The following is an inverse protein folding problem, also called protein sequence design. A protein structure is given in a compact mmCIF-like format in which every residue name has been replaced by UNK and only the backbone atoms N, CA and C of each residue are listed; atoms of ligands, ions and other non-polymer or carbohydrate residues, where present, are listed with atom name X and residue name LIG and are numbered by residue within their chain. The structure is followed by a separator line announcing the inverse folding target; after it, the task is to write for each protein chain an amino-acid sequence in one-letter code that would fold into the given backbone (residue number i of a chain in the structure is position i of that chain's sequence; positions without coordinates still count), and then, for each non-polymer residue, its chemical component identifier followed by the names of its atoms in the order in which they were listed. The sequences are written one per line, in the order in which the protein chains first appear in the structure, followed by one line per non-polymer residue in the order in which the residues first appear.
data_IF_393084913853
#
_entry.id   IF_393084913853
#
_cell.length_a   1.000
_cell.length_b   1.000
_cell.length_c   1.000
_cell.angle_alpha   90.00
_cell.angle_beta   90.00
_cell.angle_gamma   90.00
#
_symmetry.space_group_name_H-M   'P 1'
#
loop_
_entity.id
_entity.type
_entity.pdbx_description
1 polymer ?
#
# COMPACT_ATOMS: atom_id res chain seq x y z
N UNK A 1 4.67 -4.34 15.30
CA UNK A 1 3.40 -5.27 15.20
C UNK A 1 3.57 -5.32 13.25
N UNK A 2 3.82 -6.23 12.64
CA UNK A 2 3.27 -6.08 11.26
C UNK A 2 2.08 -6.78 11.38
N UNK A 3 1.33 -5.71 10.65
CA UNK A 3 -0.37 -5.76 10.06
C UNK A 3 -0.25 -5.92 8.78
N UNK A 4 -0.79 -6.57 8.15
CA UNK A 4 -1.43 -6.95 6.66
C UNK A 4 -2.81 -6.18 6.70
N UNK A 5 -2.77 -5.15 5.32
CA UNK A 5 -4.02 -4.87 4.92
C UNK A 5 -4.26 -5.26 3.71
N UNK A 6 -5.72 -5.42 3.46
CA UNK A 6 -6.60 -5.92 2.12
C UNK A 6 -7.77 -5.38 1.45
N UNK A 7 -7.53 -5.03 0.46
CA UNK A 7 -8.65 -4.11 0.30
C UNK A 7 -9.25 -4.49 -1.63
N UNK A 8 -10.47 -4.55 -1.71
CA UNK A 8 -11.41 -5.12 -2.99
C UNK A 8 -12.37 -4.27 -2.96
N UNK A 9 -12.36 -3.23 -3.84
CA UNK A 9 -13.57 -1.94 -4.07
C UNK A 9 -13.56 -2.04 -5.57
N UNK A 10 -14.74 -1.02 -6.05
CA UNK A 10 -15.22 -0.50 -7.31
C UNK A 10 -14.11 0.50 -7.35
N UNK A 11 -14.10 1.45 -6.45
CA UNK A 11 -13.36 2.76 -6.30
C UNK A 11 -11.85 2.27 -6.26
N UNK A 12 -11.34 3.31 -6.19
CA UNK A 12 -9.97 3.33 -6.08
C UNK A 12 -9.23 3.37 -4.83
N UNK A 13 -8.49 2.30 -4.60
CA UNK A 13 -8.02 1.85 -3.11
C UNK A 13 -7.14 2.45 -2.29
N UNK A 14 -6.25 3.64 -2.96
CA UNK A 14 -4.89 3.76 -2.52
C UNK A 14 -4.97 4.21 -1.29
N UNK A 15 -5.76 5.49 -0.91
CA UNK A 15 -6.03 5.79 0.07
C UNK A 15 -6.34 5.23 1.17
N UNK A 16 -7.32 4.29 1.20
CA UNK A 16 -7.74 3.14 1.92
C UNK A 16 -6.69 2.69 2.59
N UNK A 17 -6.05 2.00 1.58
CA UNK A 17 -5.07 1.31 1.93
C UNK A 17 -3.69 1.58 2.66
N UNK A 18 -3.51 2.85 2.27
CA UNK A 18 -2.25 3.96 3.34
C UNK A 18 -3.09 4.19 4.37
N UNK A 19 -3.78 4.82 4.74
CA UNK A 19 -4.74 5.16 6.08
C UNK A 19 -5.04 3.62 6.81
N UNK A 20 -5.22 2.70 6.22
CA UNK A 20 -5.24 0.71 7.11
C UNK A 20 -3.50 0.44 7.66
N UNK A 21 -2.67 0.79 6.77
CA UNK A 21 -1.45 0.68 6.30
C UNK A 21 -1.07 1.51 8.13
N UNK A 22 -1.76 2.61 7.77
CA UNK A 22 -1.17 3.88 8.68
C UNK A 22 -1.22 2.99 10.07
N UNK A 23 -2.73 2.74 10.21
CA UNK A 23 -3.57 2.29 11.36
C UNK A 23 -2.32 0.95 12.34
N UNK A 24 -1.67 0.16 11.57
CA UNK A 24 -1.06 -1.38 11.69
C UNK A 24 0.51 -1.01 12.07
N UNK A 25 0.65 0.41 11.48
CA UNK A 25 2.26 0.63 11.98
C UNK A 25 2.28 1.19 13.16
N UNK A 26 3.26 0.48 13.77
CA UNK A 26 3.56 0.79 15.63
C UNK A 26 5.11 1.45 15.17
N UNK A 27 5.31 1.79 13.92
CA UNK A 27 7.13 2.71 13.91
C UNK A 27 8.63 1.26 14.22
N UNK A 28 8.30 -0.12 14.00
CA UNK A 28 9.19 -1.29 14.36
C UNK A 28 9.10 -1.56 13.09
N UNK A 29 8.52 -1.75 11.68
CA UNK A 29 9.02 -1.93 10.44
C UNK A 29 9.96 -2.07 9.89
N UNK A 30 10.82 -3.55 9.63
CA UNK A 30 11.94 -2.92 8.80
C UNK A 30 11.83 -3.53 7.26
N UNK A 31 10.88 -3.82 6.53
CA UNK A 31 10.48 -3.71 5.15
C UNK A 31 8.96 -3.30 5.52
N UNK A 32 8.02 -3.04 4.11
CA UNK A 32 6.97 -2.67 3.66
C UNK A 32 6.52 -2.58 2.59
N UNK A 33 5.34 -3.12 2.04
CA UNK A 33 5.37 -3.14 0.58
C UNK A 33 3.53 -3.32 -0.03
N UNK A 34 3.52 -2.45 -1.21
CA UNK A 34 2.19 -2.53 -1.63
C UNK A 34 2.10 -2.94 -2.70
N UNK A 35 0.79 -3.96 -3.07
CA UNK A 35 1.00 -4.61 -4.37
C UNK A 35 -0.73 -3.82 -4.94
N UNK A 36 -0.98 -3.36 -5.88
CA UNK A 36 -1.95 -2.89 -6.11
C UNK A 36 -2.37 -2.83 -7.56
N UNK A 37 -3.76 -3.77 -7.91
CA UNK A 37 -4.02 -3.71 -9.32
C UNK A 37 -5.58 -2.93 -10.07
N UNK A 38 -4.88 -2.57 -11.12
CA UNK A 38 -6.47 -2.06 -11.84
C UNK A 38 -7.58 -2.13 -12.60
N UNK A 39 -8.32 -1.64 -13.14
CA UNK A 39 -9.46 -2.55 -13.74
C UNK A 39 -9.08 -3.56 -14.58
N UNK A 40 -7.87 -3.48 -15.21
CA UNK A 40 -7.16 -4.30 -16.45
C UNK A 40 -6.41 -5.41 -16.11
N UNK A 41 -6.49 -5.98 -14.68
CA UNK A 41 -5.63 -6.20 -14.25
C UNK A 41 -4.14 -6.10 -14.20
N UNK A 42 -3.77 -4.93 -14.47
CA UNK A 42 -2.22 -4.31 -14.29
C UNK A 42 -2.02 -4.55 -12.89
N UNK A 43 -0.83 -4.85 -12.55
CA UNK A 43 -0.38 -4.83 -11.08
C UNK A 43 0.63 -3.65 -11.12
N UNK A 44 0.62 -2.68 -9.76
CA UNK A 44 1.94 -2.34 -9.68
C UNK A 44 2.52 -2.50 -8.55
N UNK A 45 3.80 -2.81 -7.79
CA UNK A 45 4.26 -3.51 -7.03
C UNK A 45 5.36 -1.74 -6.03
N UNK A 46 5.34 -2.00 -4.90
CA UNK A 46 6.51 -0.58 -4.41
C UNK A 46 6.82 -1.49 -3.14
N UNK A 47 7.77 -1.72 -2.81
CA UNK A 47 8.88 -2.12 -2.10
C UNK A 47 9.60 -1.50 -1.07
N UNK A 48 9.78 -1.05 -0.49
CA UNK A 48 10.95 -0.07 0.86
C UNK A 48 11.31 -0.95 2.00
N UNK A 49 11.98 -0.53 1.61
CA UNK A 49 13.17 -0.96 3.02
C UNK A 49 12.88 0.04 4.40
N UNK A 50 12.53 -0.25 4.85
CA UNK A 50 12.38 0.95 6.69
C UNK A 50 10.71 0.84 6.93
N UNK A 51 10.60 1.70 7.52
CA UNK A 51 8.87 1.62 7.84
C UNK A 51 7.95 2.77 6.53
N UNK A 52 6.84 2.45 6.88
CA UNK A 52 5.43 2.85 5.92
C UNK A 52 6.00 4.11 5.41
N UNK A 53 6.49 4.97 6.19
CA UNK A 53 7.06 6.47 6.03
C UNK A 53 7.79 6.47 4.42
N UNK A 54 8.62 5.52 4.47
CA UNK A 54 9.50 5.47 3.14
C UNK A 54 8.76 5.02 2.14
N UNK A 55 7.62 4.16 2.20
CA UNK A 55 6.89 3.50 1.44
C UNK A 55 5.88 4.96 0.94
N UNK A 56 5.38 5.38 1.72
CA UNK A 56 4.15 6.92 1.06
C UNK A 56 5.25 7.73 0.21
N UNK A 57 6.71 8.03 0.91
CA UNK A 57 7.15 9.28 -0.12
C UNK A 57 7.54 8.15 -1.34
N UNK A 58 7.71 7.09 -1.84
CA UNK A 58 7.82 6.96 -2.82
C UNK A 58 6.54 6.64 -3.91
N UNK A 59 5.55 6.71 -2.90
CA UNK A 59 4.04 6.69 -3.90
C UNK A 59 3.92 7.67 -4.07
N UNK A 60 4.04 8.85 -3.20
CA UNK A 60 3.41 10.19 -3.84
C UNK A 60 4.33 10.55 -5.31
N UNK A 61 5.56 10.02 -5.63
CA UNK A 61 6.03 10.08 -6.69
C UNK A 61 5.00 9.47 -7.96
N UNK A 62 3.97 8.80 -8.26
CA UNK A 62 3.60 8.14 -9.16
C UNK A 62 2.16 7.47 -9.12
N UNK A 63 1.57 7.60 -10.39
CA UNK A 63 -0.05 7.28 -10.37
C UNK A 63 -0.65 6.06 -9.80
N UNK A 64 -0.46 5.59 -8.33
CA UNK A 64 -0.96 4.42 -8.57
C UNK A 64 -2.34 4.27 -7.93
N UNK A 65 -2.99 3.39 -8.83
CA UNK A 65 -4.43 3.46 -8.66
C UNK A 65 -4.69 2.35 -8.89
N UNK A 66 -5.56 1.70 -8.45
CA UNK A 66 -6.09 0.66 -8.96
C UNK A 66 -7.62 0.11 -7.76
N UNK A 67 -8.39 -1.35 -7.80
CA UNK A 67 -9.24 -1.25 -7.36
C UNK A 67 -9.40 -2.48 -6.38
N UNK A 68 -7.89 -3.33 -6.45
CA UNK A 68 -7.48 -4.60 -5.59
C UNK A 68 -6.36 -4.39 -4.93
N UNK A 69 -6.00 -4.04 -3.77
CA UNK A 69 -4.64 -3.63 -2.92
C UNK A 69 -4.33 -4.83 -1.66
N UNK A 70 -3.23 -5.03 -1.49
CA UNK A 70 -2.52 -5.89 -0.71
C UNK A 70 -1.36 -4.90 0.25
N UNK A 71 -1.12 -4.93 1.45
CA UNK A 71 0.20 -4.62 1.63
C UNK A 71 0.32 -4.58 3.47
N UNK A 72 2.01 -4.39 3.73
CA UNK A 72 2.15 -4.37 5.00
C UNK A 72 3.18 -3.97 5.26
#
# INVERSE_FOLDING_TARGET
MSGIVGVAAHRNVSDIMFEGLRRCDDGYARWCGLSITDRHGRAQHLQQKGDLRHLVRSFDCGPFFGRTAIGF
#
